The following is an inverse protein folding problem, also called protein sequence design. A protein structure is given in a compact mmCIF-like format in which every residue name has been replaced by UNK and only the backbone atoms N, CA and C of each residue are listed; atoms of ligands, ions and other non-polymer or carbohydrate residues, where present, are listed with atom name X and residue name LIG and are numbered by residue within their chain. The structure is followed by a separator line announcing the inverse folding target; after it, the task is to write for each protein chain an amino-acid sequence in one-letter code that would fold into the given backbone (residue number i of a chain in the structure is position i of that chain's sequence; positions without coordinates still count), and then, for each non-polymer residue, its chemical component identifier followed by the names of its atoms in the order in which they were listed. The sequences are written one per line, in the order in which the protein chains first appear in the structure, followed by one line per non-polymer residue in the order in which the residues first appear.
data_IF_746085839257
#
_entry.id   IF_746085839257
#
_cell.length_a   1.000
_cell.length_b   1.000
_cell.length_c   1.000
_cell.angle_alpha   90.00
_cell.angle_beta   90.00
_cell.angle_gamma   90.00
#
_symmetry.space_group_name_H-M   'P 1'
#
loop_
_entity.id
_entity.type
_entity.pdbx_description
1 polymer ?
#
# COMPACT_ATOMS: atom_id res chain seq x y z
N UNK A 1 2.65 10.43 -3.70
CA UNK A 1 2.26 10.59 -2.20
C UNK A 1 0.94 10.60 -1.99
N UNK A 2 0.68 9.81 -0.81
CA UNK A 2 -0.80 10.11 -0.49
C UNK A 2 -1.34 10.94 0.90
N UNK A 3 -0.12 10.93 1.81
CA UNK A 3 -0.28 11.90 3.31
C UNK A 3 -0.81 13.11 2.95
N UNK A 4 -1.03 13.82 2.39
CA UNK A 4 -1.53 14.59 2.55
C UNK A 4 -3.29 14.50 2.27
N UNK A 5 -3.66 13.26 2.47
CA UNK A 5 -5.29 12.61 2.47
C UNK A 5 -5.32 12.31 3.58
N UNK A 6 -4.51 11.93 4.54
CA UNK A 6 -4.80 11.13 5.94
C UNK A 6 -5.42 11.66 6.76
N UNK A 7 -5.66 12.60 7.32
CA UNK A 7 -6.57 13.63 7.95
C UNK A 7 -8.30 13.28 7.21
N UNK A 8 -8.16 13.15 6.13
CA UNK A 8 -9.59 12.88 5.14
C UNK A 8 -10.14 11.71 5.31
N UNK A 9 -9.47 10.52 5.79
CA UNK A 9 -9.46 9.20 5.59
C UNK A 9 -9.57 8.42 6.65
N UNK A 10 -11.16 6.79 6.83
CA UNK A 10 -10.09 6.46 8.27
C UNK A 10 -8.85 6.46 8.54
N UNK A 11 -8.33 6.12 9.99
CA UNK A 11 -7.09 5.78 10.43
C UNK A 11 -6.38 4.57 9.95
N UNK A 12 -7.09 3.68 10.54
CA UNK A 12 -7.04 2.30 10.09
C UNK A 12 -6.33 2.04 8.49
N UNK A 13 -7.14 3.14 7.08
CA UNK A 13 -6.17 3.16 6.34
C UNK A 13 -4.88 3.45 6.11
N UNK A 14 -4.66 4.61 6.44
CA UNK A 14 -3.22 5.11 6.66
C UNK A 14 -2.18 4.38 7.41
N UNK A 15 -2.98 3.71 8.38
CA UNK A 15 -1.74 2.89 9.11
C UNK A 15 -1.65 1.61 8.58
N UNK A 16 -2.58 0.99 7.70
CA UNK A 16 -2.19 -0.34 6.91
C UNK A 16 -1.24 0.21 5.88
N UNK A 17 -1.58 1.24 5.05
CA UNK A 17 -0.70 1.50 3.91
C UNK A 17 1.03 1.71 4.62
N UNK A 18 1.05 2.52 5.54
CA UNK A 18 2.45 2.59 6.12
C UNK A 18 2.47 1.24 6.68
N UNK A 19 2.15 0.55 7.22
CA UNK A 19 2.76 -0.73 7.87
C UNK A 19 2.87 -1.59 6.82
N UNK A 20 2.30 -1.82 5.73
CA UNK A 20 2.75 -2.55 4.49
C UNK A 20 3.88 -2.58 4.02
N UNK A 21 4.19 -1.16 3.83
CA UNK A 21 5.14 -0.60 2.91
C UNK A 21 6.51 -0.60 3.88
N UNK A 22 6.22 -0.37 4.90
CA UNK A 22 7.18 -0.87 6.24
C UNK A 22 7.96 -2.15 5.70
N UNK A 23 6.93 -2.95 5.90
CA UNK A 23 7.55 -4.83 5.58
C UNK A 23 7.71 -5.08 4.16
N UNK A 24 7.46 -4.65 3.64
CA UNK A 24 7.67 -4.93 1.86
C UNK A 24 9.17 -3.99 1.91
N UNK A 25 9.56 -2.70 2.03
CA UNK A 25 10.76 -2.18 2.31
C UNK A 25 11.75 -3.08 3.24
N UNK A 26 11.31 -3.48 4.78
CA UNK A 26 12.33 -4.57 5.06
C UNK A 26 12.82 -5.93 4.12
N UNK A 27 11.71 -6.47 3.60
CA UNK A 27 11.88 -7.47 2.80
C UNK A 27 12.91 -7.22 1.90
N UNK A 28 12.64 -6.61 1.26
CA UNK A 28 13.23 -5.73 -0.23
C UNK A 28 15.18 -5.44 0.57
N UNK A 29 15.28 -5.00 1.80
CA UNK A 29 16.09 -4.33 2.16
C UNK A 29 17.03 -6.01 2.53
N UNK A 30 17.02 -6.71 3.25
CA UNK A 30 17.59 -8.30 2.96
C UNK A 30 17.06 -9.18 2.03
N UNK A 31 16.79 -9.55 1.06
CA UNK A 31 16.30 -10.41 0.36
C UNK A 31 16.86 -12.36 0.08
N UNK A 32 15.61 -12.88 0.30
CA UNK A 32 16.46 -14.20 0.20
C UNK A 32 15.97 -14.86 -1.00
N UNK A 33 15.94 -14.20 -1.93
CA UNK A 33 15.52 -14.93 -3.42
C UNK A 33 15.31 -16.44 -3.52
N UNK A 34 16.54 -17.30 -3.14
CA UNK A 34 16.59 -18.90 -2.94
C UNK A 34 15.59 -19.61 -1.94
N UNK A 35 15.05 -18.54 -1.03
CA UNK A 35 14.21 -19.09 0.12
C UNK A 35 12.74 -19.36 -0.31
N UNK A 36 11.94 -20.24 -0.43
CA UNK A 36 10.64 -20.54 -0.95
C UNK A 36 10.04 -19.53 -0.31
N UNK A 37 9.87 -19.96 1.49
CA UNK A 37 9.22 -19.50 2.58
C UNK A 37 9.42 -17.60 2.40
N UNK A 38 10.29 -17.06 2.30
CA UNK A 38 10.55 -15.55 1.97
C UNK A 38 9.79 -15.53 0.58
N UNK A 39 9.94 -15.95 -0.64
CA UNK A 39 9.35 -15.61 -1.71
C UNK A 39 7.38 -15.54 -1.62
N UNK A 40 7.16 -16.92 -1.08
CA UNK A 40 5.56 -16.43 -0.75
C UNK A 40 4.97 -15.86 0.00
N UNK A 41 5.80 -15.74 1.20
CA UNK A 41 5.70 -14.19 1.90
C UNK A 41 5.66 -12.91 1.25
N UNK A 42 6.84 -12.80 0.69
CA UNK A 42 6.83 -11.60 -0.17
C UNK A 42 5.73 -11.15 -1.08
N UNK A 43 5.35 -12.20 -2.25
CA UNK A 43 4.51 -12.22 -3.33
C UNK A 43 2.85 -12.10 -2.50
N UNK A 44 2.89 -12.72 -1.36
CA UNK A 44 1.68 -12.85 -0.50
C UNK A 44 1.25 -11.28 -0.30
N UNK A 45 2.12 -10.73 1.18
CA UNK A 45 2.14 -9.28 1.43
C UNK A 45 2.37 -8.00 0.27
N UNK A 46 3.07 -8.30 -0.86
CA UNK A 46 2.59 -7.45 -2.15
C UNK A 46 1.55 -7.60 -3.06
N UNK A 47 0.80 -8.94 -3.14
CA UNK A 47 -0.39 -9.26 -3.59
C UNK A 47 -1.51 -8.73 -2.71
N UNK A 48 -1.26 -8.72 -1.89
CA UNK A 48 -2.48 -8.42 -0.65
C UNK A 48 -2.39 -6.88 -0.21
N UNK A 49 -1.21 -6.20 -0.32
CA UNK A 49 -0.72 -4.61 -0.43
C UNK A 49 -1.96 -4.35 -1.45
N UNK A 50 -1.28 -4.90 -2.89
CA UNK A 50 -1.86 -3.71 -3.91
C UNK A 50 -3.94 -3.95 -4.07
N UNK A 51 -4.61 -4.92 -3.71
CA UNK A 51 -5.78 -5.21 -3.64
C UNK A 51 -6.38 -4.67 -2.28
N UNK A 52 -5.48 -4.24 -1.15
CA UNK A 52 -6.10 -3.47 -0.62
C UNK A 52 -6.25 -1.79 -1.35
N UNK A 53 -4.63 -1.59 -1.37
CA UNK A 53 -4.79 0.05 -2.18
C UNK A 53 -6.05 0.11 -3.21
N UNK A 54 -6.24 -0.90 -4.60
CA UNK A 54 -7.18 -1.02 -5.32
C UNK A 54 -8.24 -1.01 -4.92
N UNK A 55 -8.73 -1.32 -3.66
CA UNK A 55 -10.15 -1.88 -3.13
C UNK A 55 -10.43 -0.76 -2.29
N UNK A 56 -9.82 -0.40 -1.39
CA UNK A 56 -10.08 0.14 -0.16
C UNK A 56 -9.18 1.52 0.30
N UNK A 57 -8.38 1.56 -0.56
CA UNK A 57 -7.12 2.96 -0.02
C UNK A 57 -7.45 4.05 -1.29
N UNK A 58 -8.23 3.59 -2.89
CA UNK A 58 -8.17 4.59 -3.66
C UNK A 58 -9.48 5.03 -3.75
N UNK A 59 -10.43 4.18 -3.50
CA UNK A 59 -11.80 4.53 -3.24
C UNK A 59 -12.08 5.68 -2.19
N UNK A 60 -11.31 5.55 -1.23
CA UNK A 60 -11.46 6.27 -0.08
C UNK A 60 -10.79 7.98 -0.58
N UNK A 61 -9.38 7.64 -1.21
CA UNK A 61 -8.80 8.67 -1.76
C UNK A 61 -9.31 10.00 -2.60
N UNK A 62 -9.97 9.16 -3.63
CA UNK A 62 -10.24 9.27 -4.82
C UNK A 62 -11.59 10.82 -4.61
N UNK A 63 -12.27 11.06 -3.15
CA UNK A 63 -13.42 12.37 -3.56
C UNK A 63 -12.30 13.68 -3.25
N UNK A 64 -11.12 13.37 -3.18
CA UNK A 64 -10.13 14.51 -2.46
C UNK A 64 -9.13 14.65 -3.01
N UNK A 65 -9.22 14.07 -4.27
CA UNK A 65 -8.25 14.35 -5.60
C UNK A 65 -8.60 16.10 -6.23
N UNK A 66 -7.58 16.71 -6.83
CA UNK A 66 -8.21 17.59 -7.40
C UNK A 66 -8.73 16.53 -8.91
N UNK A 67 -10.19 17.39 -9.49
CA UNK A 67 -10.19 17.15 -10.32
C UNK A 67 -9.48 17.21 -11.86
N UNK A 68 -9.24 15.83 -12.41
CA UNK A 68 -8.21 15.90 -13.64
C UNK A 68 -8.60 17.41 -14.46
N UNK A 69 -7.26 17.91 -14.38
CA UNK A 69 -7.34 19.15 -15.56
C UNK A 69 -7.10 18.51 -16.92
N UNK A 70 -8.21 19.16 -17.09
CA UNK A 70 -8.87 18.59 -19.24
C UNK A 70 -8.25 17.31 -19.77
N UNK A 71 -9.06 16.24 -19.69
CA UNK A 71 -8.87 14.92 -20.76
C UNK A 71 -9.80 15.69 -21.90
#
# INVERSE_FOLDING_TARGET
MFAPYWDKIAPALWQRFEGDHAKLRAMMAHPEYMNESWNKEFAVTLRDHARFEERELFPAIEPFLPLPENV
#
